data_IF_658547135931
#
_entry.id   IF_658547135931
#
_cell.length_a   1.000
_cell.length_b   1.000
_cell.length_c   1.000
_cell.angle_alpha   90.00
_cell.angle_beta   90.00
_cell.angle_gamma   90.00
#
_symmetry.space_group_name_H-M   'P 1'
#
loop_
_entity.id
_entity.type
_entity.pdbx_description
1 polymer ?
#
# COMPACT_ATOMS: atom_id res chain seq x y z
N UNK A 1 -19.92 -19.06 -23.52
CA UNK A 1 -19.49 -18.96 -22.01
C UNK A 1 -18.47 -18.91 -22.14
N UNK A 2 -17.75 -17.29 -21.43
CA UNK A 2 -16.75 -16.87 -21.27
C UNK A 2 -16.43 -17.44 -19.85
N UNK A 3 -15.27 -18.72 -20.17
CA UNK A 3 -14.40 -18.98 -19.13
C UNK A 3 -13.89 -17.79 -18.25
N UNK A 4 -14.11 -17.21 -17.22
CA UNK A 4 -13.45 -16.16 -16.55
C UNK A 4 -12.22 -17.56 -15.79
N UNK A 5 -11.27 -17.02 -16.14
CA UNK A 5 -10.10 -17.59 -15.95
C UNK A 5 -9.90 -17.02 -14.40
N UNK A 6 -9.39 -17.78 -13.55
CA UNK A 6 -9.30 -17.26 -11.68
C UNK A 6 -8.14 -17.01 -11.84
N UNK A 7 -7.13 -15.55 -12.23
CA UNK A 7 -5.48 -15.38 -11.85
C UNK A 7 -5.50 -15.29 -10.24
N UNK A 8 -4.55 -16.48 -10.00
CA UNK A 8 -3.87 -16.67 -8.51
C UNK A 8 -2.83 -15.82 -8.21
N UNK A 9 -2.57 -15.06 -7.54
CA UNK A 9 -0.95 -14.39 -7.12
C UNK A 9 -1.15 -14.69 -5.71
N UNK A 10 0.48 -14.96 -5.06
CA UNK A 10 1.16 -15.08 -4.13
C UNK A 10 1.70 -14.09 -3.35
N UNK A 11 1.29 -13.89 -2.40
CA UNK A 11 2.40 -12.46 -1.99
C UNK A 11 3.54 -12.86 -1.48
N UNK A 12 4.64 -12.11 -1.01
CA UNK A 12 5.51 -12.55 -0.42
C UNK A 12 6.17 -10.50 0.31
N UNK A 13 5.83 -10.85 1.57
CA UNK A 13 6.44 -9.63 2.38
C UNK A 13 6.81 -9.87 3.96
N UNK A 14 7.12 -8.10 3.79
CA UNK A 14 8.19 -8.18 4.70
C UNK A 14 7.01 -8.62 6.34
N UNK A 15 7.89 -8.01 7.92
CA UNK A 15 7.06 -8.12 8.81
C UNK A 15 6.09 -7.39 8.93
N UNK A 16 6.12 -5.96 8.32
CA UNK A 16 5.56 -4.83 8.46
C UNK A 16 4.73 -5.15 7.46
N UNK A 17 4.25 -6.01 6.71
CA UNK A 17 3.36 -6.71 5.78
C UNK A 17 3.39 -6.03 4.27
N UNK A 18 4.93 -5.10 4.16
CA UNK A 18 4.23 -4.59 2.60
C UNK A 18 5.42 -5.80 1.73
N UNK A 19 4.28 -5.54 0.66
CA UNK A 19 4.07 -6.64 -0.25
C UNK A 19 5.38 -6.22 -1.25
N UNK A 20 6.69 -7.72 -0.90
CA UNK A 20 7.51 -7.04 -1.81
C UNK A 20 8.11 -7.82 -3.58
N UNK A 21 7.19 -9.40 -3.26
CA UNK A 21 7.49 -9.48 -4.57
C UNK A 21 5.40 -10.02 -4.87
N UNK A 22 5.05 -9.79 -6.02
CA UNK A 22 3.77 -10.78 -6.17
C UNK A 22 3.89 -11.98 -7.19
N UNK A 23 3.94 -12.93 -6.96
CA UNK A 23 4.02 -14.15 -8.06
C UNK A 23 2.56 -14.65 -8.83
N UNK A 24 2.56 -14.71 -9.90
CA UNK A 24 1.44 -14.98 -10.49
C UNK A 24 2.35 -16.12 -11.67
N UNK A 25 1.27 -16.71 -12.13
CA UNK A 25 1.48 -17.98 -13.32
C UNK A 25 2.68 -17.85 -14.49
N UNK A 26 3.25 -16.47 -14.56
CA UNK A 26 3.96 -15.92 -15.45
C UNK A 26 5.45 -15.69 -15.04
N UNK A 27 5.66 -14.66 -13.78
CA UNK A 27 7.26 -14.49 -13.41
C UNK A 27 6.59 -14.08 -11.73
N UNK A 28 8.02 -13.91 -11.03
CA UNK A 28 7.60 -12.94 -9.83
C UNK A 28 7.98 -11.20 -10.55
N UNK A 29 7.36 -10.72 -10.00
CA UNK A 29 7.27 -9.37 -9.87
C UNK A 29 7.60 -8.21 -8.69
N UNK A 30 8.84 -8.35 -8.54
CA UNK A 30 9.62 -7.69 -7.58
C UNK A 30 8.85 -6.19 -7.09
N UNK A 31 8.79 -5.83 -6.11
CA UNK A 31 8.16 -3.68 -5.93
C UNK A 31 9.48 -3.58 -4.78
N UNK A 32 9.95 -2.72 -4.92
CA UNK A 32 10.58 -1.35 -4.09
C UNK A 32 9.79 -0.54 -3.81
N UNK A 33 10.19 -0.42 -2.50
CA UNK A 33 9.50 1.15 -1.84
C UNK A 33 10.84 2.08 -1.15
N UNK A 34 10.84 2.82 -0.82
CA UNK A 34 11.31 4.14 -0.31
C UNK A 34 11.27 3.19 1.16
N UNK A 35 12.00 4.01 2.45
CA UNK A 35 11.60 3.52 3.89
C UNK A 35 10.18 3.70 4.25
N UNK A 36 9.75 5.16 3.86
CA UNK A 36 7.98 5.76 3.81
C UNK A 36 7.16 5.15 2.62
N UNK A 37 7.48 4.06 2.21
CA UNK A 37 6.09 3.51 1.01
C UNK A 37 6.19 4.56 -0.45
N UNK A 38 7.35 4.91 0.06
CA UNK A 38 6.77 5.59 -1.99
C UNK A 38 7.55 5.00 -2.95
N UNK A 39 6.54 4.46 -4.22
CA UNK A 39 6.76 3.78 -4.56
C UNK A 39 6.17 4.42 -6.19
N UNK A 40 7.25 4.65 -7.57
CA UNK A 40 6.29 4.95 -8.50
C UNK A 40 5.31 4.38 -8.65
N UNK A 41 4.07 5.24 -9.70
CA UNK A 41 3.30 4.45 -10.21
C UNK A 41 3.88 3.32 -11.18
N UNK A 42 3.77 1.82 -10.90
CA UNK A 42 3.93 0.46 -11.77
C UNK A 42 2.68 0.22 -12.57
N UNK A 43 3.37 -0.30 -13.98
CA UNK A 43 2.31 -1.10 -14.87
C UNK A 43 1.63 -2.03 -14.31
N UNK A 44 0.49 -1.68 -13.50
CA UNK A 44 -0.80 -3.12 -13.91
C UNK A 44 -1.22 -3.85 -12.19
N UNK A 45 -0.25 -3.65 -11.33
CA UNK A 45 -0.65 -4.16 -9.94
C UNK A 45 -1.35 -2.62 -9.06
N UNK A 46 -2.27 -2.36 -9.57
CA UNK A 46 -2.45 -0.97 -8.87
C UNK A 46 -4.06 -1.91 -8.02
N UNK A 47 -4.41 -2.99 -7.72
CA UNK A 47 -5.19 -3.07 -7.63
C UNK A 47 -4.65 -4.45 -5.94
N UNK A 48 -3.15 -4.53 -6.11
CA UNK A 48 -2.58 -5.16 -4.71
C UNK A 48 -2.22 -4.16 -3.43
N UNK A 49 -2.48 -5.34 -2.30
CA UNK A 49 -1.97 -4.24 -0.80
C UNK A 49 -0.32 -4.20 -1.75
N UNK A 50 0.29 -3.07 -1.07
CA UNK A 50 1.36 -1.89 -0.99
C UNK A 50 2.17 -1.87 0.38
N UNK A 51 2.45 -0.94 0.50
CA UNK A 51 3.07 -0.63 1.65
C UNK A 51 2.21 -1.26 2.77
N UNK A 52 3.19 -1.72 4.12
CA UNK A 52 2.64 -1.68 5.24
C UNK A 52 1.26 -2.79 5.28
N UNK A 53 1.01 -3.06 3.87
CA UNK A 53 -0.07 -4.12 3.65
C UNK A 53 -1.68 -3.65 3.12
N UNK A 54 -1.81 -2.30 3.06
CA UNK A 54 -2.40 -1.43 2.88
C UNK A 54 -2.47 -1.12 1.08
N UNK A 55 -3.60 -0.78 0.51
CA UNK A 55 -3.87 -0.65 -0.95
C UNK A 55 -3.50 1.33 -1.13
N UNK A 56 -2.47 1.35 -1.64
CA UNK A 56 -2.14 2.92 -2.23
C UNK A 56 -4.00 3.39 -2.71
N UNK A 57 -4.19 4.60 -2.48
CA UNK A 57 -5.02 5.60 -2.97
C UNK A 57 -4.74 5.50 -4.68
N UNK A 58 -5.64 4.95 -5.51
CA UNK A 58 -4.82 5.07 -7.39
C UNK A 58 -4.85 6.74 -7.56
N UNK A 59 -5.38 7.49 -7.42
CA UNK A 59 -5.35 8.70 -7.42
C UNK A 59 -3.79 9.45 -6.65
N UNK A 60 -3.78 9.48 -5.76
CA UNK A 60 -2.87 10.38 -5.38
C UNK A 60 -1.69 9.30 -4.60
N UNK A 61 -1.72 8.12 -4.48
CA UNK A 61 -0.71 7.16 -4.02
C UNK A 61 -0.46 7.34 -2.61
N UNK A 62 -1.36 7.93 -1.95
CA UNK A 62 -1.39 7.83 -0.21
C UNK A 62 -1.62 6.78 0.24
N UNK A 63 -0.95 6.26 1.70
CA UNK A 63 -2.10 5.07 2.50
C UNK A 63 -3.18 5.37 3.31
N UNK A 64 -4.08 5.02 3.59
CA UNK A 64 -5.29 4.95 4.76
C UNK A 64 -4.68 4.49 5.63
N UNK A 65 -3.30 4.58 6.22
CA UNK A 65 -2.91 3.99 8.06
C UNK A 65 -3.65 4.76 8.95
N UNK A 66 -3.38 4.41 9.84
CA UNK A 66 -3.95 4.66 11.43
C UNK A 66 -5.74 4.56 11.06
N UNK A 67 -5.78 2.77 10.95
CA UNK A 67 -6.95 2.14 11.09
C UNK A 67 -7.96 3.01 10.12
N UNK A 68 -7.16 3.59 8.67
CA UNK A 68 -8.06 4.07 7.87
C UNK A 68 -8.51 5.57 7.95
N UNK A 69 -8.84 6.03 9.06
CA UNK A 69 -9.32 7.27 9.55
C UNK A 69 -7.79 8.63 9.24
N UNK A 70 -6.65 8.08 8.85
CA UNK A 70 -5.95 9.15 7.83
C UNK A 70 -5.02 8.83 6.77
N UNK A 71 -4.96 9.60 5.98
CA UNK A 71 -4.01 9.53 4.83
C UNK A 71 -2.85 9.91 5.17
N UNK A 72 -2.07 8.56 4.89
CA UNK A 72 -0.45 9.28 5.15
C UNK A 72 0.10 9.25 3.50
N UNK A 73 0.62 10.22 3.71
CA UNK A 73 1.67 10.50 2.14
C UNK A 73 3.16 9.78 2.23
N UNK A 74 3.26 9.05 1.75
CA UNK A 74 4.85 8.50 1.30
C UNK A 74 5.84 9.47 0.80
N UNK A 75 5.83 10.58 -0.01
CA UNK A 75 6.38 11.23 -0.14
C UNK A 75 6.56 12.47 0.68
N UNK A 76 5.70 12.96 1.69
CA UNK A 76 5.91 13.53 2.32
C UNK A 76 6.44 12.90 3.80
N UNK A 77 6.16 11.76 3.37
CA UNK A 77 6.77 10.91 4.94
C UNK A 77 6.15 10.88 6.05
N UNK A 78 4.76 11.24 6.04
CA UNK A 78 3.71 12.08 7.22
C UNK A 78 2.53 11.76 7.21
N UNK A 79 1.33 11.96 7.93
CA UNK A 79 0.29 12.18 7.54
C UNK A 79 -0.24 13.36 7.18
N UNK A 80 -1.42 13.58 6.54
CA UNK A 80 -1.96 14.71 6.15
C UNK A 80 -2.82 15.24 6.85
N UNK A 81 -3.08 14.91 8.39
CA UNK A 81 -3.92 15.25 9.23
C UNK A 81 -3.40 15.22 10.77
N UNK A 82 -3.10 16.04 11.51
CA UNK A 82 -3.25 15.50 13.04
C UNK A 82 -4.07 14.33 13.33
N UNK A 83 -3.41 13.92 14.61
CA UNK A 83 -4.05 12.80 14.99
C UNK A 83 -5.39 13.45 15.91
N UNK A 84 -6.95 13.12 15.16
CA UNK A 84 -7.94 13.32 16.11
C UNK A 84 -8.36 12.51 17.21
N UNK A 85 -7.80 11.54 17.37
CA UNK A 85 -7.60 10.35 18.44
C UNK A 85 -6.49 10.11 19.41
N UNK A 86 -5.74 11.38 19.38
CA UNK A 86 -4.59 11.24 20.10
C UNK A 86 -5.12 11.82 21.62
N UNK A 87 -4.72 10.68 22.60
CA UNK A 87 -5.10 11.02 23.94
C UNK A 87 -4.42 12.42 24.48
N UNK A 88 -4.11 13.15 24.20
CA UNK A 88 -3.27 14.16 23.88
C UNK A 88 -4.02 15.41 23.38
N UNK A 89 -5.32 15.32 22.97
CA UNK A 89 -6.15 15.89 22.03
C UNK A 89 -4.67 17.06 21.08
N UNK A 90 -5.63 17.98 21.60
CA UNK A 90 -4.94 19.70 20.98
C UNK A 90 -3.24 20.07 20.59
N UNK A 91 -2.54 19.19 21.81
CA UNK A 91 -1.15 19.57 22.24
C UNK A 91 -0.02 18.55 21.31
N UNK A 92 -1.19 17.26 20.64
CA UNK A 92 -0.12 16.46 20.31
C UNK A 92 0.57 14.82 20.82
#
# INVERSE_FOLDING_TARGET
>A
MSTHSRKTILLATDQQRSVLIALDENRPHPIAYTPYGHRPHGNGLLSLLGFNGEMPDPLTGHYHLGNGYRQFNPVLMRFNSPDSWSPFGKGG
#
